data_IF_581014733382
#
_entry.id   IF_581014733382
#
_cell.length_a   1.000
_cell.length_b   1.000
_cell.length_c   1.000
_cell.angle_alpha   90.00
_cell.angle_beta   90.00
_cell.angle_gamma   90.00
#
_symmetry.space_group_name_H-M   'P 1'
#
loop_
_entity.id
_entity.type
_entity.pdbx_description
1 polymer ?
#
# COMPACT_ATOMS: atom_id res chain seq x y z
N UNK A 1 9.76 -8.76 -6.40
CA UNK A 1 8.47 -8.39 -6.37
C UNK A 1 7.04 -9.22 -7.00
N UNK A 2 7.28 -10.51 -6.25
CA UNK A 2 6.28 -11.60 -6.54
C UNK A 2 5.16 -11.76 -5.03
N UNK A 3 5.47 -11.35 -3.96
CA UNK A 3 4.64 -11.99 -2.78
C UNK A 3 3.86 -10.57 -2.64
N UNK A 4 4.63 -9.10 -2.87
CA UNK A 4 3.63 -7.77 -3.02
C UNK A 4 2.51 -8.17 -4.18
N UNK A 5 3.03 -8.62 -4.91
CA UNK A 5 1.56 -8.67 -6.21
C UNK A 5 0.93 -9.68 -6.07
N UNK A 6 0.97 -11.00 -5.38
CA UNK A 6 0.44 -11.90 -5.23
C UNK A 6 -0.68 -11.68 -3.63
N UNK A 7 -0.09 -10.80 -2.85
CA UNK A 7 -0.99 -10.49 -1.49
C UNK A 7 -2.02 -9.29 -1.96
N UNK A 8 -1.71 -8.54 -2.87
CA UNK A 8 -2.31 -7.32 -3.49
C UNK A 8 -3.72 -8.30 -4.25
N UNK A 9 -3.46 -9.48 -4.79
CA UNK A 9 -4.16 -9.93 -5.68
C UNK A 9 -5.03 -10.99 -4.93
N UNK A 10 -5.25 -10.71 -3.18
CA UNK A 10 -6.06 -11.69 -2.55
C UNK A 10 -7.09 -10.89 -1.49
N UNK A 11 -6.90 -9.03 -1.36
CA UNK A 11 -7.35 -8.44 -0.85
C UNK A 11 -8.01 -7.56 -1.46
N UNK A 12 -9.32 -6.87 -0.57
CA UNK A 12 -10.10 -6.21 -1.16
C UNK A 12 -9.72 -4.51 -1.35
N UNK A 13 -8.62 -3.85 -0.40
CA UNK A 13 -7.86 -3.27 -0.04
C UNK A 13 -6.60 -3.02 1.08
N UNK A 14 -6.35 -2.13 1.47
CA UNK A 14 -4.45 -1.71 1.82
C UNK A 14 -4.99 -0.75 3.25
N UNK A 15 -4.35 -1.21 4.24
CA UNK A 15 -4.21 0.34 5.83
C UNK A 15 -2.47 0.64 5.15
N UNK A 16 -2.62 1.82 5.25
CA UNK A 16 -0.95 2.40 5.13
C UNK A 16 -0.60 3.37 6.58
N UNK A 17 -0.03 2.94 7.57
CA UNK A 17 0.26 3.25 8.41
C UNK A 17 1.52 4.03 8.24
N UNK A 18 1.24 5.79 8.86
CA UNK A 18 2.36 6.80 8.66
C UNK A 18 2.25 7.47 9.66
N UNK A 19 3.54 7.34 10.41
CA UNK A 19 4.25 7.82 11.47
C UNK A 19 3.72 9.64 10.76
N UNK A 20 3.26 10.08 12.12
CA UNK A 20 2.94 11.99 12.02
C UNK A 20 4.12 12.45 11.85
N UNK A 21 5.60 12.36 12.42
CA UNK A 21 6.62 13.03 12.71
C UNK A 21 7.62 12.61 11.05
N UNK A 22 7.73 11.51 10.50
CA UNK A 22 8.08 11.37 9.16
C UNK A 22 7.43 11.14 8.05
N UNK A 23 6.24 10.95 7.85
CA UNK A 23 5.37 10.81 6.88
C UNK A 23 5.85 9.61 6.11
N UNK A 24 4.86 9.56 4.82
CA UNK A 24 5.75 8.12 4.06
C UNK A 24 6.77 8.31 3.87
N UNK A 25 7.26 6.81 3.99
CA UNK A 25 8.74 7.05 3.90
C UNK A 25 8.55 6.02 1.62
N UNK A 26 10.11 6.48 1.08
CA UNK A 26 9.71 5.94 0.03
C UNK A 26 9.64 4.20 -0.33
N UNK A 27 9.70 3.59 0.56
CA UNK A 27 9.69 2.03 0.78
C UNK A 27 7.97 1.71 0.39
N UNK A 28 6.88 2.25 1.11
CA UNK A 28 5.66 2.26 1.22
C UNK A 28 5.23 2.58 -0.24
N UNK A 29 5.51 3.97 -0.95
CA UNK A 29 5.52 3.97 -2.44
C UNK A 29 5.26 3.19 -3.43
N UNK A 30 6.04 2.06 -2.76
CA UNK A 30 5.89 0.99 -4.24
C UNK A 30 4.87 0.36 -4.14
N UNK A 31 4.56 0.17 -2.50
CA UNK A 31 2.96 -1.01 -2.16
C UNK A 31 2.12 -0.25 -2.74
N UNK A 32 1.87 1.36 -2.33
CA UNK A 32 0.94 1.98 -2.15
C UNK A 32 0.55 2.61 -4.06
N UNK A 33 1.45 2.42 -4.63
CA UNK A 33 1.33 2.57 -6.12
C UNK A 33 0.61 1.59 -6.75
N UNK A 34 1.03 0.16 -6.82
CA UNK A 34 0.54 -1.18 -6.84
C UNK A 34 -1.01 -1.23 -6.17
N UNK A 35 -1.29 -1.24 -5.19
CA UNK A 35 -2.43 -0.93 -4.49
C UNK A 35 -3.54 -0.14 -5.82
N UNK A 36 -2.93 1.21 -5.76
CA UNK A 36 -3.91 2.02 -6.26
C UNK A 36 -3.91 1.89 -8.24
N UNK A 37 -3.02 1.41 -8.60
CA UNK A 37 -3.27 0.88 -9.60
C UNK A 37 -4.12 -0.56 -9.86
N UNK A 38 -4.28 -1.35 -8.91
CA UNK A 38 -5.25 -2.29 -8.78
C UNK A 38 -7.00 -1.74 -8.44
N UNK A 39 -6.77 -0.35 -8.20
CA UNK A 39 -8.41 0.15 -7.52
C UNK A 39 -8.37 -0.39 -6.12
N UNK A 40 -7.27 -0.98 -5.47
CA UNK A 40 -7.89 -0.97 -4.38
C UNK A 40 -8.13 0.15 -3.35
N UNK A 41 -9.17 -0.11 -1.89
CA UNK A 41 -9.22 1.39 -1.43
C UNK A 41 -8.30 0.90 -0.33
N UNK A 42 -7.14 2.33 -0.16
CA UNK A 42 -6.34 2.78 0.72
C UNK A 42 -6.98 3.19 2.00
N UNK A 43 -6.75 2.99 3.08
CA UNK A 43 -7.10 3.26 4.61
C UNK A 43 -5.62 4.03 5.03
N UNK A 44 -5.54 5.65 5.35
CA UNK A 44 -4.73 5.89 6.03
C UNK A 44 -4.57 6.33 7.06
N UNK A 45 -3.71 5.73 8.06
CA UNK A 45 -3.78 5.83 9.88
C UNK A 45 -2.51 6.55 10.29
#
# INVERSE_FOLDING_TARGET
>A
GGEVERTLSMVDGVLLLVDASEGPLPQTRFVLRKALERRLTPIIV
#
